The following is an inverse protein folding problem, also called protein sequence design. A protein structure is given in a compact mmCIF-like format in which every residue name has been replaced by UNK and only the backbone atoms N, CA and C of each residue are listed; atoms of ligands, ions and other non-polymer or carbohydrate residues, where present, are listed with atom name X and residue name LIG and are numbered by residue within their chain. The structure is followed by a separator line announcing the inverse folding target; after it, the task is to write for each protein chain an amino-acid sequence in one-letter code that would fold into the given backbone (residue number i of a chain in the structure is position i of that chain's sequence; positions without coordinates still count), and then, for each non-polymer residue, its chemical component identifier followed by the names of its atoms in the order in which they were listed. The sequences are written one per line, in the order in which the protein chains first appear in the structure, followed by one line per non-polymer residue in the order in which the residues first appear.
data_IF_285172075513
#
_entry.id   IF_285172075513
#
_cell.length_a   1.000
_cell.length_b   1.000
_cell.length_c   1.000
_cell.angle_alpha   90.00
_cell.angle_beta   90.00
_cell.angle_gamma   90.00
#
_symmetry.space_group_name_H-M   'P 1'
#
loop_
_entity.id
_entity.type
_entity.pdbx_description
1 polymer ?
#
# COMPACT_ATOMS: atom_id res chain seq x y z
N UNK A 1 12.15 -14.16 12.84
CA UNK A 1 10.68 -13.95 11.89
C UNK A 1 11.38 -13.83 10.79
N UNK A 2 10.76 -14.64 9.12
CA UNK A 2 11.40 -14.07 8.14
C UNK A 2 10.69 -13.08 7.62
N UNK A 3 11.22 -12.03 6.79
CA UNK A 3 9.99 -11.37 6.16
C UNK A 3 9.36 -12.25 5.64
N UNK A 4 9.29 -13.07 4.53
CA UNK A 4 8.08 -14.07 4.00
C UNK A 4 7.38 -14.50 5.23
N UNK A 5 7.62 -15.30 6.04
CA UNK A 5 6.45 -15.07 7.65
C UNK A 5 5.33 -14.05 8.20
N UNK A 6 5.94 -13.37 7.58
CA UNK A 6 5.01 -12.03 8.76
C UNK A 6 4.35 -11.31 7.26
N UNK A 7 4.93 -11.35 6.00
CA UNK A 7 3.75 -11.33 4.89
C UNK A 7 2.81 -12.21 4.53
N UNK A 8 3.13 -13.66 5.12
CA UNK A 8 1.83 -14.97 4.86
C UNK A 8 1.00 -14.29 6.05
N UNK A 9 1.11 -14.11 7.16
CA UNK A 9 0.89 -13.34 8.06
C UNK A 9 -0.21 -12.40 7.84
N UNK A 10 0.19 -11.34 7.17
CA UNK A 10 -0.22 -9.95 6.75
C UNK A 10 -1.32 -10.20 5.73
N UNK A 11 -0.85 -11.01 5.41
CA UNK A 11 -2.05 -11.77 3.73
C UNK A 11 -3.38 -12.55 4.60
N UNK A 12 -2.98 -13.53 5.36
CA UNK A 12 -3.90 -13.51 6.43
C UNK A 12 -5.00 -13.00 7.06
N UNK A 13 -4.35 -11.83 7.91
CA UNK A 13 -5.31 -11.01 9.04
C UNK A 13 -5.97 -10.28 7.76
N UNK A 14 -5.70 -9.98 6.11
CA UNK A 14 -6.19 -9.16 5.42
C UNK A 14 -7.21 -9.70 4.16
N UNK A 15 -7.21 -11.08 4.88
CA UNK A 15 -7.99 -11.89 4.31
C UNK A 15 -9.15 -12.15 5.37
N UNK A 16 -9.04 -11.68 6.53
CA UNK A 16 -9.72 -11.90 8.21
C UNK A 16 -10.28 -10.47 8.19
N UNK A 17 -10.26 -9.57 7.57
CA UNK A 17 -10.64 -8.36 7.12
C UNK A 17 -10.01 -7.89 8.82
N UNK A 18 -8.77 -8.17 8.89
CA UNK A 18 -8.13 -7.39 9.88
C UNK A 18 -7.38 -6.33 9.64
N UNK A 19 -7.11 -5.29 8.47
CA UNK A 19 -6.62 -4.29 7.86
C UNK A 19 -5.99 -3.50 8.99
N UNK A 20 -5.88 -3.47 9.98
CA UNK A 20 -4.70 -3.03 10.99
C UNK A 20 -4.07 -3.76 11.41
N UNK A 21 -3.97 -4.94 11.70
CA UNK A 21 -2.94 -6.24 12.20
C UNK A 21 -2.26 -6.31 10.85
N UNK A 22 -3.22 -6.59 9.66
CA UNK A 22 -2.11 -6.32 8.10
C UNK A 22 -1.41 -5.58 7.99
N UNK A 23 -1.75 -3.72 8.13
CA UNK A 23 -0.64 -2.60 8.18
C UNK A 23 0.44 -2.77 9.21
N UNK A 24 0.20 -3.21 10.36
CA UNK A 24 1.30 -3.18 11.50
C UNK A 24 2.12 -5.01 10.49
N UNK A 25 1.77 -5.85 10.33
CA UNK A 25 2.29 -7.04 10.16
C UNK A 25 3.39 -6.33 8.73
N UNK A 26 2.91 -5.33 7.84
CA UNK A 26 3.45 -5.68 6.51
C UNK A 26 4.44 -4.43 6.99
N UNK A 27 4.57 -3.43 7.98
CA UNK A 27 5.34 -2.36 8.46
C UNK A 27 6.68 -3.10 9.31
N UNK A 28 6.64 -4.21 10.42
CA UNK A 28 7.27 -5.32 10.14
C UNK A 28 8.17 -5.90 8.89
N UNK A 29 7.29 -6.33 8.53
CA UNK A 29 8.23 -6.92 7.20
C UNK A 29 8.34 -5.74 6.50
N UNK A 30 8.41 -4.92 5.82
CA UNK A 30 9.10 -3.64 5.35
C UNK A 30 10.18 -3.08 6.33
N UNK A 31 10.50 -3.20 7.42
CA UNK A 31 11.61 -3.31 8.14
C UNK A 31 12.81 -3.96 8.16
N UNK A 32 12.31 -5.43 8.30
CA UNK A 32 13.18 -6.54 7.22
C UNK A 32 13.49 -6.46 6.18
N UNK A 33 12.71 -6.08 5.21
CA UNK A 33 12.74 -6.68 3.44
C UNK A 33 12.49 -4.50 2.70
N UNK A 34 12.96 -3.45 3.56
CA UNK A 34 12.43 -2.26 2.68
C UNK A 34 12.45 -2.15 1.35
N UNK A 35 13.18 -3.27 0.46
CA UNK A 35 13.86 -3.07 -0.66
C UNK A 35 12.57 -3.56 -2.07
N UNK A 36 11.54 -4.53 -0.46
CA UNK A 36 10.24 -5.40 -1.49
C UNK A 36 9.10 -4.52 -1.69
N UNK A 37 9.21 -4.04 -2.64
CA UNK A 37 8.19 -3.56 -3.37
C UNK A 37 6.94 -3.54 -3.49
N UNK A 38 6.04 -4.81 -3.25
CA UNK A 38 5.28 -5.82 -3.12
C UNK A 38 4.48 -5.22 -1.31
N UNK A 39 5.59 -5.43 -0.66
CA UNK A 39 4.83 -5.21 0.75
C UNK A 39 4.43 -3.42 1.25
N UNK A 40 4.94 -2.46 0.20
CA UNK A 40 4.40 -1.25 -0.07
C UNK A 40 2.96 -1.62 -0.13
N UNK A 41 3.06 -1.76 -1.57
CA UNK A 41 1.60 -2.50 -2.30
C UNK A 41 0.67 -2.86 -1.47
N UNK A 42 0.80 -3.98 -0.92
CA UNK A 42 -0.02 -5.30 -0.13
C UNK A 42 -0.41 -4.16 0.89
N UNK A 43 0.29 -3.15 1.74
CA UNK A 43 0.40 -2.58 2.94
C UNK A 43 -0.58 -1.12 2.44
N UNK A 44 -0.34 -0.65 0.84
CA UNK A 44 -1.20 0.28 0.28
C UNK A 44 -2.90 -0.16 0.41
N UNK A 45 -2.70 -1.49 0.29
CA UNK A 45 -4.13 -1.93 0.19
C UNK A 45 -5.16 -2.17 1.28
N UNK A 46 -4.37 -2.81 1.98
CA UNK A 46 -4.45 -2.34 3.73
C UNK A 46 -5.13 -0.80 3.76
N UNK A 47 -4.44 -0.09 3.57
CA UNK A 47 -4.84 0.82 4.05
C UNK A 47 -5.77 1.84 3.03
N UNK A 48 -6.01 1.45 1.84
CA UNK A 48 -7.17 1.61 1.54
C UNK A 48 -8.53 0.81 1.74
N UNK A 49 -8.15 -0.11 2.12
CA UNK A 49 -9.45 -0.43 3.08
C UNK A 49 -9.90 -0.20 4.01
N UNK A 50 -9.07 0.38 5.59
CA UNK A 50 -9.19 1.72 6.23
C UNK A 50 -9.62 2.82 6.23
N UNK A 51 -9.66 3.20 4.77
CA UNK A 51 -9.91 4.33 4.12
C UNK A 51 -8.82 5.30 4.43
N UNK A 52 -7.66 4.95 4.82
CA UNK A 52 -6.34 5.80 4.82
C UNK A 52 -5.33 5.50 3.76
N UNK A 53 -6.41 6.90 2.94
CA UNK A 53 -6.10 6.65 1.48
C UNK A 53 -4.72 7.94 1.23
N UNK A 54 -4.20 9.11 1.96
CA UNK A 54 -3.15 9.44 2.22
C UNK A 54 -2.00 8.65 2.36
N UNK A 55 -1.89 7.61 3.16
CA UNK A 55 -0.77 6.76 3.45
C UNK A 55 -0.66 5.52 2.13
N UNK A 56 -2.23 4.85 2.14
CA UNK A 56 -2.23 4.59 0.50
C UNK A 56 -1.28 4.82 -0.33
N UNK A 57 -1.39 6.00 -0.42
CA UNK A 57 -0.83 6.89 -1.98
C UNK A 57 0.78 7.01 -2.08
N UNK A 58 0.78 6.98 -0.63
CA UNK A 58 2.58 7.25 -0.03
C UNK A 58 3.15 5.86 -0.38
N UNK A 59 2.51 4.54 0.21
CA UNK A 59 3.09 3.43 -0.28
C UNK A 59 3.08 3.40 -1.37
N UNK A 60 1.57 3.69 -2.26
CA UNK A 60 2.39 3.23 -3.35
C UNK A 60 3.04 3.73 -4.57
N UNK A 61 3.16 4.88 -4.13
CA UNK A 61 4.31 5.96 -4.85
C UNK A 61 5.96 5.21 -4.52
N UNK A 62 6.24 4.52 -3.21
CA UNK A 62 7.30 4.27 -2.49
C UNK A 62 7.69 2.41 -3.52
N UNK A 63 6.47 1.61 -3.36
CA UNK A 63 6.68 0.71 -4.46
C UNK A 63 6.64 1.31 -5.97
N UNK A 64 6.27 2.25 -6.61
CA UNK A 64 6.51 2.50 -7.74
C UNK A 64 7.77 2.84 -7.92
N UNK A 65 8.66 3.75 -6.94
CA UNK A 65 10.22 3.72 -6.34
C UNK A 65 10.51 3.07 -7.08
N UNK A 66 10.47 1.89 -6.33
CA UNK A 66 11.62 0.32 -5.94
C UNK A 66 11.16 -0.40 -7.15
N UNK A 67 9.91 -0.59 -7.40
CA UNK A 67 10.00 -1.23 -9.07
C UNK A 67 8.74 -0.41 -9.77
N UNK A 68 9.00 0.28 -10.85
CA UNK A 68 8.65 0.99 -11.48
C UNK A 68 7.89 0.35 -12.39
N UNK A 69 7.71 -0.90 -12.87
CA UNK A 69 7.08 -2.25 -13.62
C UNK A 69 6.08 -2.19 -12.40
N UNK A 70 5.98 -2.19 -11.88
CA UNK A 70 4.74 -3.02 -10.88
C UNK A 70 3.02 -2.28 -10.84
N UNK A 71 2.51 -2.81 -11.81
CA UNK A 71 1.41 -2.15 -12.42
C UNK A 71 0.34 -2.57 -11.52
N UNK A 72 0.63 -3.15 -10.25
CA UNK A 72 -0.34 -3.24 -9.02
C UNK A 72 -0.53 -1.69 -8.24
N UNK A 73 0.79 -1.05 -8.33
CA UNK A 73 0.56 0.23 -7.17
C UNK A 73 0.61 1.32 -8.22
N UNK A 74 0.24 1.55 -9.08
CA UNK A 74 -0.59 1.65 -10.36
C UNK A 74 -1.48 2.10 -9.62
N UNK A 75 -2.32 0.77 -9.78
CA UNK A 75 -3.57 0.73 -9.76
C UNK A 75 -4.07 1.29 -8.11
N UNK A 76 -3.38 0.82 -7.03
CA UNK A 76 -3.32 1.65 -5.88
C UNK A 76 -3.06 2.99 -5.52
N UNK A 77 -2.21 3.46 -5.95
CA UNK A 77 -1.99 4.87 -5.90
C UNK A 77 -3.33 5.78 -7.18
N UNK A 78 -3.83 4.63 -8.01
CA UNK A 78 -4.85 5.21 -8.50
C UNK A 78 -6.29 5.58 -7.81
N UNK A 79 -6.45 3.99 -6.70
CA UNK A 79 -7.69 3.82 -5.80
C UNK A 79 -7.59 4.84 -4.68
N UNK A 80 -6.36 5.31 -4.11
CA UNK A 80 -6.27 6.17 -3.11
C UNK A 80 -6.62 7.45 -3.88
N UNK A 81 -6.55 7.85 -4.75
CA UNK A 81 -6.68 9.28 -5.43
C UNK A 81 -8.03 9.30 -6.17
N UNK A 82 -8.82 8.55 -6.23
CA UNK A 82 -10.16 8.31 -6.74
C UNK A 82 -11.11 8.60 -5.93
N UNK A 83 -10.71 8.52 -4.24
CA UNK A 83 -11.97 8.87 -2.84
C UNK A 83 -11.82 10.27 -3.55
N UNK A 84 -13.09 10.90 -3.47
CA UNK A 84 -13.71 12.56 -3.74
C UNK A 84 -12.84 13.39 -3.50
N UNK A 85 -12.22 13.61 -2.24
CA UNK A 85 -11.66 14.64 -1.75
C UNK A 85 -10.61 15.26 -2.28
N UNK A 86 -9.93 14.56 -3.45
CA UNK A 86 -8.61 14.83 -3.96
C UNK A 86 -8.99 15.23 -5.69
N UNK A 87 -10.22 14.64 -6.27
CA UNK A 87 -9.94 15.42 -7.68
C UNK A 87 -10.13 16.79 -7.91
N UNK A 88 -9.73 17.69 -7.03
CA UNK A 88 -9.79 19.33 -6.82
C UNK A 88 -8.49 19.77 -7.35
N UNK A 89 -7.49 18.83 -7.75
CA UNK A 89 -6.20 19.04 -7.64
C UNK A 89 -5.81 18.76 -9.07
N UNK A 90 -6.43 18.61 -10.24
CA UNK A 90 -6.13 18.08 -11.96
C UNK A 90 -6.87 18.54 -12.20
N UNK A 91 -6.34 20.59 -12.24
CA UNK A 91 -6.74 21.36 -13.10
C UNK A 91 -6.20 22.61 -12.75
N UNK A 92 -4.58 22.17 -13.04
CA UNK A 92 -3.83 23.23 -13.35
C UNK A 92 -2.21 22.92 -13.83
N UNK A 93 -2.62 21.96 -15.18
CA UNK A 93 -1.21 22.30 -15.87
C UNK A 93 -2.35 23.41 -17.40
N UNK A 94 -2.29 24.49 -17.37
CA UNK A 94 -1.82 25.56 -18.36
C UNK A 94 -0.65 25.27 -19.23
#
# INVERSE_FOLDING_TARGET
MASSDLERKAKEAFIDDHFELAVDLYTEAIALSPTAAELFADRAQANIKLRSFTEAVADANKAIELDHSMSKAYLRKGQGRRTPTQMTHRKSRE
#
